data_IF_766791412150
#
_entry.id   IF_766791412150
#
_cell.length_a   1.000
_cell.length_b   1.000
_cell.length_c   1.000
_cell.angle_alpha   90.00
_cell.angle_beta   90.00
_cell.angle_gamma   90.00
#
_symmetry.space_group_name_H-M   'P 1'
#
loop_
_entity.id
_entity.type
_entity.pdbx_description
1 polymer ?
#
# COMPACT_ATOMS: atom_id res chain seq x y z
N UNK A 1 -33.13 16.99 0.74
CA UNK A 1 -33.69 17.01 -0.83
C UNK A 1 -32.98 15.42 -1.43
N UNK A 2 -34.30 14.93 -2.30
CA UNK A 2 -34.15 13.85 -3.02
C UNK A 2 -32.68 13.77 -3.73
N UNK A 3 -31.82 12.81 -3.35
CA UNK A 3 -30.66 12.85 -3.68
C UNK A 3 -31.17 12.08 -5.41
N UNK A 4 -29.88 12.23 -6.34
CA UNK A 4 -30.65 12.48 -7.54
C UNK A 4 -29.98 10.95 -7.50
N UNK A 5 -30.78 10.01 -9.15
CA UNK A 5 -29.92 8.40 -8.85
C UNK A 5 -28.47 8.73 -9.43
N UNK A 6 -27.76 9.29 -10.08
CA UNK A 6 -26.33 10.04 -10.47
C UNK A 6 -25.71 10.41 -9.57
N UNK A 7 -26.03 11.05 -8.51
CA UNK A 7 -25.22 11.39 -7.00
C UNK A 7 -24.59 9.89 -6.26
N UNK A 8 -25.94 9.42 -5.79
CA UNK A 8 -26.16 7.43 -5.58
C UNK A 8 -25.02 6.63 -6.58
N UNK A 9 -25.30 6.99 -7.71
CA UNK A 9 -24.00 6.52 -8.19
C UNK A 9 -22.64 6.24 -7.94
N UNK A 10 -22.54 7.60 -8.33
CA UNK A 10 -20.91 8.72 -7.67
C UNK A 10 -20.84 8.04 -6.51
N UNK A 11 -21.84 8.27 -5.38
CA UNK A 11 -21.27 7.92 -4.18
C UNK A 11 -20.88 6.26 -4.16
N UNK A 12 -21.35 5.70 -4.79
CA UNK A 12 -20.60 3.84 -5.03
C UNK A 12 -19.43 3.52 -5.61
N UNK A 13 -19.49 4.50 -7.18
CA UNK A 13 -18.45 4.37 -8.04
C UNK A 13 -17.13 4.60 -7.87
N UNK A 14 -17.18 6.14 -6.87
CA UNK A 14 -16.01 6.64 -6.80
C UNK A 14 -15.23 5.68 -5.59
N UNK A 15 -15.43 5.07 -4.74
CA UNK A 15 -14.68 4.16 -3.73
C UNK A 15 -14.62 3.15 -4.23
N UNK A 16 -15.40 2.66 -5.60
CA UNK A 16 -14.93 0.95 -5.97
C UNK A 16 -13.60 1.52 -6.75
N UNK A 17 -13.50 2.54 -7.63
CA UNK A 17 -12.55 2.57 -8.59
C UNK A 17 -11.48 2.59 -7.46
N UNK A 18 -11.51 3.49 -6.23
CA UNK A 18 -10.06 3.55 -6.26
C UNK A 18 -9.34 1.97 -5.17
N UNK A 19 -10.65 1.84 -5.00
CA UNK A 19 -9.86 -0.10 -4.46
C UNK A 19 -9.60 -0.94 -5.59
N UNK A 20 -10.60 -0.41 -6.67
CA UNK A 20 -9.87 -1.58 -8.26
C UNK A 20 -8.36 -1.02 -7.91
N UNK A 21 -7.96 0.64 -8.06
CA UNK A 21 -6.89 0.69 -8.26
C UNK A 21 -5.58 0.65 -7.54
N UNK A 22 -6.21 0.62 -5.98
CA UNK A 22 -5.40 -0.13 -4.97
C UNK A 22 -4.83 -1.59 -4.87
N UNK A 23 -6.03 -2.21 -5.63
CA UNK A 23 -5.79 -3.46 -5.82
C UNK A 23 -4.55 -3.75 -6.75
N UNK A 24 -4.62 -3.31 -7.57
CA UNK A 24 -3.40 -3.17 -8.26
C UNK A 24 -2.15 -2.69 -8.46
N UNK A 25 -2.25 -1.92 -7.37
CA UNK A 25 -0.69 -1.67 -6.76
C UNK A 25 -0.34 -2.54 -5.58
N UNK A 26 -1.32 -3.30 -4.85
CA UNK A 26 -0.90 -4.45 -4.33
C UNK A 26 -0.81 -5.56 -5.04
N UNK A 27 -1.23 -5.89 -6.26
CA UNK A 27 -0.79 -7.09 -6.80
C UNK A 27 0.80 -7.01 -7.75
N UNK A 28 1.12 -5.51 -8.06
CA UNK A 28 2.81 -4.97 -8.57
C UNK A 28 3.46 -5.60 -7.21
N UNK A 29 3.07 -4.51 -6.54
CA UNK A 29 3.91 -4.71 -5.06
C UNK A 29 4.20 -5.76 -4.19
N UNK A 30 3.45 -6.49 -4.51
CA UNK A 30 3.29 -8.16 -4.18
C UNK A 30 4.53 -9.03 -5.14
N UNK A 31 4.53 -8.91 -6.36
CA UNK A 31 5.34 -9.33 -6.97
C UNK A 31 6.67 -8.62 -7.27
N UNK A 32 6.88 -7.54 -6.67
CA UNK A 32 8.36 -6.59 -6.56
C UNK A 32 8.52 -7.21 -5.05
N UNK A 33 7.93 -7.57 -4.23
CA UNK A 33 8.24 -8.00 -2.89
C UNK A 33 8.68 -9.68 -2.88
N UNK A 34 8.21 -10.50 -3.32
CA UNK A 34 8.63 -12.01 -3.48
C UNK A 34 9.84 -12.19 -4.92
N UNK A 35 10.31 -10.96 -5.48
CA UNK A 35 11.55 -11.08 -6.32
C UNK A 35 12.76 -10.12 -4.86
N UNK A 36 12.05 -9.19 -4.31
CA UNK A 36 13.47 -8.72 -3.24
C UNK A 36 13.81 -9.91 -2.36
N UNK A 37 12.60 -10.45 -1.95
CA UNK A 37 12.86 -11.75 -0.57
C UNK A 37 13.45 -12.81 -1.70
N UNK A 38 13.61 -13.08 -2.91
CA UNK A 38 14.03 -14.57 -3.62
C UNK A 38 15.63 -13.95 -3.46
N UNK A 39 16.03 -12.48 -4.14
CA UNK A 39 17.57 -12.18 -4.08
C UNK A 39 17.87 -11.84 -2.76
N UNK A 40 17.06 -11.65 -1.67
CA UNK A 40 17.98 -11.59 -0.53
C UNK A 40 18.34 -13.33 0.33
N UNK A 41 17.59 -14.16 -0.12
CA UNK A 41 17.41 -15.68 -0.02
C UNK A 41 18.84 -15.91 -1.00
N UNK A 42 19.02 -15.61 -1.95
CA UNK A 42 19.77 -15.79 -2.95
C UNK A 42 21.25 -15.83 -2.08
N UNK A 43 21.18 -14.08 -1.52
CA UNK A 43 22.46 -13.96 -0.94
C UNK A 43 22.70 -14.55 0.33
N UNK A 44 21.98 -14.50 1.04
CA UNK A 44 22.33 -15.13 1.92
C UNK A 44 22.63 -16.30 2.09
N UNK A 45 22.34 -17.65 0.99
CA UNK A 45 22.50 -18.83 0.99
C UNK A 45 23.84 -18.74 0.18
N UNK A 46 24.22 -17.85 -0.69
CA UNK A 46 25.40 -17.91 -0.79
C UNK A 46 26.66 -17.14 -0.05
N UNK A 47 26.39 -16.48 1.13
CA UNK A 47 27.26 -16.23 2.15
C UNK A 47 27.43 -17.46 3.12
N UNK A 48 26.26 -18.20 3.04
CA UNK A 48 25.89 -19.23 4.31
C UNK A 48 27.09 -20.45 3.32
N UNK A 49 27.10 -20.53 2.20
CA UNK A 49 28.11 -21.43 1.31
C UNK A 49 29.36 -21.09 1.14
N UNK A 50 29.80 -19.79 1.82
CA UNK A 50 30.93 -19.29 1.29
C UNK A 50 32.07 -19.22 2.87
N UNK A 51 33.42 -20.25 2.74
CA UNK A 51 33.79 -20.81 3.68
C UNK A 51 34.64 -18.89 3.96
N UNK A 52 34.73 -18.19 3.78
CA UNK A 52 34.98 -16.81 3.93
C UNK A 52 34.17 -15.49 3.21
N UNK A 53 33.18 -15.20 3.32
CA UNK A 53 32.14 -14.31 2.96
C UNK A 53 32.99 -12.93 2.69
N UNK A 54 32.88 -12.35 1.69
CA UNK A 54 33.66 -10.93 1.54
C UNK A 54 32.91 -9.89 2.30
N UNK A 55 33.03 -9.06 3.11
CA UNK A 55 32.61 -8.11 3.39
C UNK A 55 31.13 -7.15 2.69
N UNK A 56 31.33 -7.08 1.32
CA UNK A 56 30.47 -6.63 0.31
C UNK A 56 29.23 -7.42 0.47
N UNK A 57 29.66 -9.18 0.38
CA UNK A 57 28.18 -9.62 0.65
C UNK A 57 26.87 -9.20 1.68
N UNK A 58 28.13 -9.17 2.87
CA UNK A 58 27.03 -8.40 4.30
C UNK A 58 26.35 -7.50 3.73
N UNK A 59 27.29 -6.10 2.84
CA UNK A 59 26.27 -5.15 2.71
C UNK A 59 24.84 -5.37 2.10
N UNK A 60 25.37 -5.95 0.68
CA UNK A 60 24.02 -6.42 -0.18
C UNK A 60 22.99 -6.86 0.33
N UNK A 61 23.89 -8.29 0.95
CA UNK A 61 22.06 -9.11 1.95
C UNK A 61 21.58 -7.89 3.05
N UNK A 62 22.48 -6.86 3.51
CA UNK A 62 21.55 -5.46 4.30
C UNK A 62 20.47 -4.65 3.34
N UNK A 63 20.84 -4.37 2.18
CA UNK A 63 20.32 -3.72 1.30
C UNK A 63 19.40 -4.46 0.92
N UNK A 64 19.66 -5.42 0.29
CA UNK A 64 18.16 -6.51 -0.02
C UNK A 64 17.20 -6.62 1.18
N UNK A 65 17.54 -6.61 2.46
CA UNK A 65 16.40 -6.89 3.51
C UNK A 65 16.13 -5.60 3.37
N UNK A 66 16.48 -4.76 3.41
CA UNK A 66 16.08 -2.62 3.67
C UNK A 66 15.22 -2.87 2.84
N UNK A 67 15.22 -3.12 1.82
CA UNK A 67 14.30 -2.83 0.38
C UNK A 67 12.94 -3.83 0.43
N UNK A 68 13.43 -5.00 0.88
CA UNK A 68 12.26 -6.04 1.15
C UNK A 68 11.16 -5.57 2.56
N UNK A 69 11.77 -5.00 3.39
CA UNK A 69 11.31 -4.59 4.47
C UNK A 69 10.24 -3.14 4.13
N UNK A 70 11.06 -2.14 3.47
CA UNK A 70 9.84 -0.80 2.89
C UNK A 70 9.15 -1.26 1.60
N UNK A 71 9.31 -2.36 0.87
CA UNK A 71 7.93 -3.33 0.17
C UNK A 71 6.80 -3.78 1.00
N UNK A 72 7.47 -4.32 2.16
CA UNK A 72 6.44 -4.61 3.06
C UNK A 72 5.51 -3.93 3.88
N UNK A 73 6.28 -2.74 4.23
CA UNK A 73 5.35 -1.62 4.86
C UNK A 73 4.63 -0.81 3.15
N UNK A 74 4.60 -0.82 2.12
CA UNK A 74 4.05 -0.18 0.89
C UNK A 74 2.40 -1.20 1.27
N UNK A 75 2.92 -2.38 1.21
CA UNK A 75 1.89 -3.13 1.19
C UNK A 75 0.87 -3.53 2.39
N UNK A 76 1.48 -3.25 3.59
CA UNK A 76 0.38 -2.46 4.37
C UNK A 76 -0.05 -1.43 4.55
N UNK A 77 0.33 -0.68 3.87
CA UNK A 77 -0.33 1.08 3.86
C UNK A 77 -1.05 0.47 2.78
N UNK A 78 -1.03 -0.41 1.36
CA UNK A 78 -2.25 -0.46 0.35
C UNK A 78 -3.25 -1.43 1.23
N UNK A 79 -2.90 -2.16 1.93
CA UNK A 79 -3.87 -3.20 2.46
C UNK A 79 -5.26 -2.19 3.75
N UNK A 80 -4.19 -1.51 4.09
CA UNK A 80 -5.14 -0.85 5.14
C UNK A 80 -6.06 0.76 4.36
N UNK A 81 -5.66 0.61 3.24
CA UNK A 81 -6.53 1.85 2.13
C UNK A 81 -7.40 1.25 1.72
N UNK A 82 -7.36 -0.04 1.46
CA UNK A 82 -8.56 -0.86 0.52
C UNK A 82 -9.53 -1.32 1.53
N UNK A 83 -9.17 -1.62 3.27
CA UNK A 83 -9.84 -1.67 4.24
C UNK A 83 -10.87 -0.47 4.64
N UNK A 84 -10.35 0.53 4.28
CA UNK A 84 -10.70 1.77 4.93
C UNK A 84 -11.63 2.41 3.60
N UNK A 85 -11.40 1.96 2.70
CA UNK A 85 -12.26 2.28 1.68
C UNK A 85 -13.02 1.64 1.57
N UNK A 86 -13.25 0.49 2.03
CA UNK A 86 -14.66 -1.02 1.85
C UNK A 86 -15.33 -0.16 3.52
N UNK A 87 -15.28 -0.33 4.28
CA UNK A 87 -15.20 0.41 5.43
C UNK A 87 -15.86 1.72 5.76
N UNK A 88 -15.06 2.85 5.26
CA UNK A 88 -15.73 4.00 5.34
C UNK A 88 -17.52 3.79 3.88
N UNK A 89 -17.35 2.96 2.56
CA UNK A 89 -18.38 3.07 2.01
C UNK A 89 -19.38 2.12 2.86
N UNK A 90 -18.85 1.32 3.73
CA UNK A 90 -19.96 0.59 3.95
C UNK A 90 -21.31 1.30 5.26
N UNK A 91 -20.01 2.73 5.67
CA UNK A 91 -20.67 3.35 6.85
C UNK A 91 -21.30 4.33 6.35
N UNK A 92 -20.97 5.03 5.16
CA UNK A 92 -21.63 5.98 4.56
C UNK A 92 -22.81 5.36 3.38
N UNK A 93 -23.28 3.85 3.22
CA UNK A 93 -24.16 3.87 2.72
C UNK A 93 -25.49 3.42 3.92
N UNK A 94 -24.84 2.86 5.40
CA UNK A 94 -25.46 2.72 6.74
C UNK A 94 -25.83 4.20 7.43
N UNK A 95 -25.16 5.30 6.84
CA UNK A 95 -25.71 6.98 7.12
C UNK A 95 -26.36 6.81 6.20
N UNK A 96 -26.89 7.11 4.68
CA UNK A 96 -27.65 7.19 4.20
C UNK A 96 -28.96 6.26 4.65
N UNK A 97 -28.56 5.25 4.96
CA UNK A 97 -30.25 4.73 4.82
C UNK A 97 -30.91 4.91 6.45
N UNK A 98 -29.82 4.88 7.58
CA UNK A 98 -30.33 5.76 8.74
C UNK A 98 -31.11 6.91 8.71
N UNK A 99 -30.89 7.76 8.07
CA UNK A 99 -30.88 9.82 7.74
C UNK A 99 -32.79 9.36 6.92
N UNK A 100 -32.65 8.23 6.07
CA UNK A 100 -34.41 8.08 5.38
C UNK A 100 -34.77 7.64 6.48
N UNK A 101 -34.38 6.93 7.43
CA UNK A 101 -35.60 6.02 8.46
C UNK A 101 -35.72 7.61 9.67
N UNK A 102 -35.41 8.54 9.46
CA UNK A 102 -35.63 9.78 10.50
C UNK A 102 -34.46 9.89 11.53
N UNK A 103 -33.78 9.37 11.68
CA UNK A 103 -32.48 8.62 12.94
C UNK A 103 -31.33 10.20 12.41
N UNK A 104 -31.81 11.40 12.82
CA UNK A 104 -31.13 12.60 12.29
C UNK A 104 -29.29 12.21 13.11
N UNK A 105 -30.03 12.03 14.61
CA UNK A 105 -28.86 12.16 15.35
C UNK A 105 -27.21 11.36 15.05
N UNK A 106 -28.13 9.72 14.81
CA UNK A 106 -27.00 8.51 14.75
C UNK A 106 -26.22 8.75 13.45
N UNK A 107 -27.21 9.58 12.06
CA UNK A 107 -26.49 10.28 11.24
C UNK A 107 -25.24 11.21 11.14
N UNK A 108 -25.52 12.21 12.29
CA UNK A 108 -24.41 12.85 12.36
C UNK A 108 -22.89 12.26 13.28
N UNK A 109 -23.03 11.28 13.63
CA UNK A 109 -22.36 10.37 14.49
C UNK A 109 -21.78 9.76 13.09
N UNK A 110 -21.94 8.91 12.24
CA UNK A 110 -21.85 8.57 11.14
C UNK A 110 -21.34 8.72 10.17
N UNK A 111 -21.20 9.83 9.81
CA UNK A 111 -21.25 10.41 8.12
C UNK A 111 -19.71 10.94 8.61
N UNK A 112 -19.05 11.57 9.83
CA UNK A 112 -17.60 12.21 10.10
C UNK A 112 -16.86 11.02 10.53
N UNK A 113 -17.54 9.99 10.82
CA UNK A 113 -16.48 8.58 10.91
C UNK A 113 -16.36 8.01 9.94
N UNK A 114 -16.88 7.44 8.75
CA UNK A 114 -16.96 7.12 7.66
C UNK A 114 -15.90 8.51 6.83
N UNK A 115 -16.36 9.25 6.55
CA UNK A 115 -15.56 10.43 5.66
C UNK A 115 -13.68 10.23 6.75
N UNK A 116 -13.85 10.54 8.11
CA UNK A 116 -12.55 9.95 8.69
C UNK A 116 -11.73 8.71 7.61
N UNK A 117 -12.00 7.78 8.23
CA UNK A 117 -11.89 6.28 7.57
C UNK A 117 -11.27 6.35 6.22
N UNK A 118 -12.16 7.23 5.06
CA UNK A 118 -11.69 7.20 3.77
C UNK A 118 -10.62 8.22 3.76
N UNK A 119 -10.32 9.23 4.61
CA UNK A 119 -9.18 10.04 4.58
C UNK A 119 -7.90 9.43 5.16
N UNK A 120 -8.11 8.49 6.08
CA UNK A 120 -6.96 7.69 6.30
C UNK A 120 -6.94 6.81 5.12
N UNK A 121 -7.62 6.07 4.31
CA UNK A 121 -7.58 5.42 3.46
C UNK A 121 -6.50 6.45 2.19
N UNK A 122 -7.25 7.46 2.08
CA UNK A 122 -6.39 8.38 0.91
C UNK A 122 -4.73 8.39 1.62
N UNK A 123 -4.54 8.91 2.69
CA UNK A 123 -3.58 9.16 2.98
C UNK A 123 -2.53 7.61 3.19
N UNK A 124 -2.89 6.41 3.08
CA UNK A 124 -2.68 5.74 3.09
C UNK A 124 -1.78 4.60 2.39
N UNK A 125 -2.68 5.19 0.88
CA UNK A 125 -1.76 5.17 -0.41
C UNK A 125 -1.01 6.05 -1.01
N UNK A 126 -1.17 7.56 -0.56
CA UNK A 126 -0.45 8.66 -0.71
C UNK A 126 1.38 8.12 -0.11
N UNK A 127 1.02 7.30 1.33
CA UNK A 127 2.23 7.09 1.90
C UNK A 127 3.16 5.67 1.39
N UNK A 128 2.05 4.87 0.92
CA UNK A 128 2.29 3.46 -0.03
C UNK A 128 3.17 3.76 -1.30
N UNK A 129 2.38 4.95 -1.99
CA UNK A 129 3.36 5.09 -3.40
C UNK A 129 4.40 5.70 -2.58
N UNK A 130 4.42 6.72 -1.67
CA UNK A 130 5.81 7.62 -1.47
C UNK A 130 7.00 6.46 -1.07
N UNK A 131 6.47 5.26 -0.73
CA UNK A 131 7.38 4.31 -0.24
C UNK A 131 8.30 3.43 -1.30
N UNK A 132 7.18 3.10 -2.35
CA UNK A 132 7.49 2.63 -3.64
C UNK A 132 8.39 3.26 -4.55
N UNK A 133 8.12 4.70 -4.72
CA UNK A 133 9.37 5.71 -4.98
C UNK A 133 10.62 5.56 -4.52
N UNK A 134 10.86 6.00 -3.02
CA UNK A 134 11.56 5.45 -2.68
C UNK A 134 12.50 4.31 -2.68
N UNK A 135 11.85 3.43 -2.78
CA UNK A 135 12.33 1.71 -3.08
C UNK A 135 13.05 1.42 -4.32
N UNK A 136 12.48 2.71 -5.42
CA UNK A 136 12.69 2.79 -6.63
C UNK A 136 13.96 3.12 -6.63
N UNK A 137 14.11 4.72 -6.15
CA UNK A 137 15.46 5.17 -5.66
C UNK A 137 16.95 4.42 -5.11
N UNK A 138 16.36 3.59 -4.03
CA UNK A 138 17.43 2.66 -3.59
C UNK A 138 18.05 1.81 -4.49
N UNK A 139 17.12 0.79 -4.87
CA UNK A 139 17.31 -0.21 -6.27
C UNK A 139 18.15 0.58 -7.28
N UNK A 140 17.87 1.66 -8.04
CA UNK A 140 19.12 2.11 -8.47
C UNK A 140 20.55 2.86 -8.16
N UNK A 141 20.48 3.03 -6.82
CA UNK A 141 21.79 3.45 -6.60
C UNK A 141 22.63 2.00 -6.32
N UNK A 142 21.74 0.76 -5.85
CA UNK A 142 22.34 -0.15 -5.72
C UNK A 142 23.04 -0.51 -7.30
N UNK A 143 22.28 -0.34 -7.78
CA UNK A 143 22.93 -0.76 -9.31
C UNK A 143 24.39 -0.09 -10.16
N UNK A 144 24.23 1.50 -9.49
CA UNK A 144 25.19 2.18 -10.16
C UNK A 144 26.61 1.61 -9.09
N UNK A 145 25.71 1.03 -8.09
CA UNK A 145 27.48 1.13 -7.21
C UNK A 145 27.97 -0.22 -7.65
N UNK A 146 26.86 -1.22 -7.82
CA UNK A 146 27.76 -2.32 -8.47
C UNK A 146 28.62 -2.47 -9.83
N UNK A 147 27.89 -1.69 -10.92
CA UNK A 147 28.28 -1.29 -12.20
C UNK A 147 29.50 -0.61 -11.71
N UNK A 148 30.42 0.06 -11.12
CA UNK A 148 31.35 0.91 -10.40
C UNK A 148 32.38 0.02 -9.90
N UNK A 149 31.93 -1.55 -9.16
CA UNK A 149 32.82 -2.05 -9.13
C UNK A 149 33.30 -2.87 -10.47
N UNK A 150 32.65 -3.35 -11.03
CA UNK A 150 33.52 -3.88 -12.44
C UNK A 150 33.57 -3.47 -13.43
N UNK A 151 33.26 -1.98 -13.79
CA UNK A 151 34.41 -1.23 -14.43
C UNK A 151 35.59 -0.65 -14.11
#
# INVERSE_FOLDING_TARGET
MAQTPLELLTIIAAPALITNASSVLVLSTSNRFARAVDRARAIASEIASTEHPLPTQHVLLRLATARTRTLVRALTAFYLAIGSFAFGTFAGLLGAGIERLGYHDLEAVITPIALGVVTVGTLSIATGAAMLVHETRMALKGLVEEARQHG
#
